data_IF_402939953098
#
_entry.id   IF_402939953098
#
_cell.length_a   1.000
_cell.length_b   1.000
_cell.length_c   1.000
_cell.angle_alpha   90.00
_cell.angle_beta   90.00
_cell.angle_gamma   90.00
#
_symmetry.space_group_name_H-M   'P 1'
#
loop_
_entity.id
_entity.type
_entity.pdbx_description
1 polymer ?
#
# COMPACT_ATOMS: atom_id res chain seq x y z
N UNK A 1 -81.59 57.76 -4.49
CA UNK A 1 -80.45 57.94 -4.85
C UNK A 1 -79.33 56.75 -4.33
N UNK A 2 -79.22 56.42 -5.26
CA UNK A 2 -77.99 55.26 -5.77
C UNK A 2 -76.66 55.51 -4.95
N UNK A 3 -76.04 54.95 -4.15
CA UNK A 3 -74.60 54.42 -3.96
C UNK A 3 -73.44 53.63 -4.77
N UNK A 4 -72.84 53.82 -5.77
CA UNK A 4 -72.18 52.80 -6.77
C UNK A 4 -71.20 52.37 -6.46
N UNK A 5 -71.16 50.82 -6.58
CA UNK A 5 -70.45 50.38 -6.50
C UNK A 5 -68.82 50.39 -7.35
N UNK A 6 -67.70 50.73 -6.81
CA UNK A 6 -66.47 50.27 -8.01
C UNK A 6 -65.53 49.06 -7.81
N UNK A 7 -64.78 48.78 -8.45
CA UNK A 7 -63.97 47.66 -8.93
C UNK A 7 -63.15 47.31 -8.55
N UNK A 8 -62.76 46.51 -8.03
CA UNK A 8 -61.57 45.53 -7.62
C UNK A 8 -60.55 45.25 -8.98
N UNK A 9 -59.10 45.42 -8.67
CA UNK A 9 -57.93 45.20 -9.62
C UNK A 9 -58.11 43.74 -9.86
N UNK A 10 -57.43 43.42 -11.25
CA UNK A 10 -56.90 41.77 -11.45
C UNK A 10 -55.40 41.65 -10.95
N UNK A 11 -54.79 40.27 -10.41
CA UNK A 11 -53.72 40.12 -10.29
C UNK A 11 -52.76 40.16 -11.25
N UNK A 12 -51.32 40.55 -11.02
CA UNK A 12 -50.57 40.51 -12.07
C UNK A 12 -49.44 39.12 -12.40
N UNK A 13 -48.70 38.82 -13.46
CA UNK A 13 -48.57 37.72 -13.72
C UNK A 13 -47.10 37.52 -13.09
N UNK A 14 -46.43 36.20 -12.70
CA UNK A 14 -45.95 36.07 -11.49
C UNK A 14 -44.67 36.06 -12.54
N UNK A 15 -43.28 36.60 -12.94
CA UNK A 15 -42.08 36.26 -13.02
C UNK A 15 -41.35 35.20 -12.34
N UNK A 16 -40.71 34.08 -13.39
CA UNK A 16 -40.02 32.90 -12.73
C UNK A 16 -38.78 33.35 -12.12
N UNK A 17 -38.85 32.71 -10.76
CA UNK A 17 -37.82 32.70 -9.70
C UNK A 17 -36.34 31.86 -10.55
N UNK A 18 -35.27 32.21 -10.41
CA UNK A 18 -34.55 31.39 -11.27
C UNK A 18 -34.07 30.70 -9.80
N UNK A 19 -33.28 29.33 -10.78
CA UNK A 19 -33.45 27.79 -9.64
C UNK A 19 -32.66 28.31 -8.42
N UNK A 20 -32.52 27.83 -7.20
CA UNK A 20 -32.02 27.92 -6.54
C UNK A 20 -30.36 27.37 -6.51
N UNK A 21 -29.26 27.81 -6.35
CA UNK A 21 -27.82 27.13 -6.11
C UNK A 21 -28.29 26.33 -5.06
N UNK A 22 -28.38 25.05 -5.43
CA UNK A 22 -27.75 23.77 -4.34
C UNK A 22 -26.42 24.39 -3.45
N UNK A 23 -26.82 24.14 -2.86
CA UNK A 23 -25.36 24.76 -1.82
C UNK A 23 -24.06 23.49 -2.26
N UNK A 24 -23.20 23.45 -2.80
CA UNK A 24 -22.19 22.41 -2.87
C UNK A 24 -21.78 22.37 -1.76
N UNK A 25 -22.11 20.91 -1.15
CA UNK A 25 -21.59 20.54 -0.23
C UNK A 25 -20.16 20.75 0.24
N UNK A 26 -19.48 21.57 1.03
CA UNK A 26 -17.81 21.63 1.05
C UNK A 26 -17.91 20.09 1.74
N UNK A 27 -17.22 19.28 0.75
CA UNK A 27 -16.38 17.78 1.32
C UNK A 27 -15.39 18.28 2.04
N UNK A 28 -15.96 17.76 3.26
CA UNK A 28 -14.80 17.85 4.29
C UNK A 28 -13.81 17.13 4.52
N UNK A 29 -12.28 17.48 3.88
CA UNK A 29 -11.28 16.75 3.50
C UNK A 29 -11.01 15.75 4.89
N UNK A 30 -11.89 14.70 4.92
CA UNK A 30 -11.33 13.39 5.66
C UNK A 30 -9.74 13.36 5.24
N UNK A 31 -9.08 13.23 6.73
CA UNK A 31 -7.75 13.03 6.89
C UNK A 31 -7.11 11.78 6.30
N UNK A 32 -8.23 10.66 6.64
CA UNK A 32 -8.04 9.35 5.52
C UNK A 32 -8.26 9.17 4.38
N UNK A 33 -8.36 10.41 3.54
CA UNK A 33 -8.41 10.24 2.09
C UNK A 33 -6.81 11.09 1.89
N UNK A 34 -6.02 11.13 2.63
CA UNK A 34 -4.40 11.96 1.82
C UNK A 34 -3.71 10.81 1.26
N UNK A 35 -4.34 10.03 0.73
CA UNK A 35 -4.02 8.89 -0.75
C UNK A 35 -4.31 9.68 -2.08
N UNK A 36 -5.58 10.26 -1.95
CA UNK A 36 -6.26 11.11 -3.04
C UNK A 36 -4.88 12.07 -3.96
N UNK A 37 -4.38 12.52 -3.40
CA UNK A 37 -3.63 13.22 -4.11
C UNK A 37 -2.59 12.52 -5.21
N UNK A 38 -2.24 11.54 -4.57
CA UNK A 38 -1.44 10.67 -5.17
C UNK A 38 -2.23 9.83 -6.46
N UNK A 39 -3.06 9.46 -6.57
CA UNK A 39 -3.95 9.03 -7.11
C UNK A 39 -4.91 9.35 -8.38
N UNK A 40 -4.99 10.69 -7.98
CA UNK A 40 -5.41 11.88 -8.97
C UNK A 40 -5.20 12.32 -10.10
N UNK A 41 -3.70 12.93 -9.32
CA UNK A 41 -3.24 13.42 -9.88
C UNK A 41 -1.19 13.39 -9.70
N UNK A 42 -0.97 12.11 -9.80
CA UNK A 42 0.42 11.25 -9.97
C UNK A 42 1.63 11.65 -10.10
N UNK A 43 1.17 12.48 -11.67
CA UNK A 43 2.50 13.57 -11.88
C UNK A 43 3.26 14.67 -11.16
N UNK A 44 1.96 15.05 -10.22
CA UNK A 44 2.49 16.60 -8.84
C UNK A 44 3.21 15.64 -8.21
N UNK A 45 3.38 14.73 -7.77
CA UNK A 45 4.43 13.61 -6.78
C UNK A 45 5.02 15.14 -6.02
N UNK A 46 3.83 15.76 -5.08
CA UNK A 46 4.50 16.48 -4.51
C UNK A 46 5.56 16.25 -3.15
N UNK A 47 5.23 14.90 -2.96
CA UNK A 47 6.06 14.51 -1.50
C UNK A 47 7.42 13.54 -2.42
N UNK A 48 7.36 13.20 -3.63
CA UNK A 48 8.35 12.60 -4.50
C UNK A 48 8.40 11.14 -4.15
N UNK A 49 6.89 10.66 -3.30
CA UNK A 49 6.46 9.20 -3.03
C UNK A 49 6.31 8.74 -4.61
N UNK A 50 5.84 8.52 -5.31
CA UNK A 50 4.99 8.34 -6.81
C UNK A 50 6.86 7.69 -7.41
N UNK A 51 6.72 5.94 -7.74
CA UNK A 51 7.58 5.67 -7.83
C UNK A 51 7.52 5.36 -9.50
N UNK A 52 6.19 4.68 -9.68
CA UNK A 52 5.32 4.62 -11.38
C UNK A 52 4.07 4.77 -11.23
N UNK A 53 3.51 4.90 -12.64
CA UNK A 53 1.77 5.12 -12.30
C UNK A 53 1.26 4.97 -13.90
N UNK A 54 0.47 4.62 -14.35
CA UNK A 54 -0.48 4.00 -15.17
C UNK A 54 -1.79 4.43 -15.38
N UNK A 55 -2.42 4.48 -16.49
CA UNK A 55 -4.08 4.49 -16.54
C UNK A 55 -4.75 3.98 -15.57
N UNK A 56 -3.92 2.91 -14.57
CA UNK A 56 -4.99 1.44 -14.33
C UNK A 56 -4.63 2.05 -12.19
N UNK A 57 -3.16 1.71 -12.25
CA UNK A 57 -2.12 2.16 -11.19
C UNK A 57 -1.37 3.15 -10.76
N UNK A 58 -1.23 3.48 -9.39
CA UNK A 58 -0.04 4.04 -9.15
C UNK A 58 0.33 3.09 -8.00
N UNK A 59 1.72 3.33 -8.29
CA UNK A 59 3.25 3.14 -7.20
C UNK A 59 3.51 3.31 -6.37
N UNK A 60 3.67 3.79 -5.11
CA UNK A 60 3.80 4.77 -4.32
C UNK A 60 5.03 4.34 -3.09
N UNK A 61 6.22 5.09 -2.59
CA UNK A 61 6.64 4.42 -1.54
C UNK A 61 5.63 5.01 -0.21
N UNK A 62 5.63 4.21 0.94
CA UNK A 62 4.56 4.47 1.75
C UNK A 62 5.75 5.24 2.92
N UNK A 63 4.82 6.42 3.22
CA UNK A 63 5.38 7.84 3.91
C UNK A 63 5.88 7.22 5.54
N UNK A 64 5.33 6.25 5.98
CA UNK A 64 5.72 5.83 7.00
C UNK A 64 6.08 4.48 7.14
N UNK A 65 7.13 3.73 6.23
CA UNK A 65 7.42 2.34 6.60
C UNK A 65 7.57 1.93 7.41
N UNK A 66 7.00 0.70 7.35
CA UNK A 66 6.97 -0.45 8.69
C UNK A 66 7.85 -1.12 8.58
N UNK A 67 8.94 -1.50 7.45
CA UNK A 67 10.00 -2.41 6.99
C UNK A 67 10.93 -1.36 6.34
N UNK A 68 12.32 -2.18 6.02
CA UNK A 68 13.16 -1.35 5.20
C UNK A 68 12.84 -0.86 3.52
N UNK A 69 11.66 -1.88 3.05
CA UNK A 69 10.94 -1.61 1.86
C UNK A 69 9.36 -1.93 2.12
N UNK A 70 9.39 -0.68 1.86
CA UNK A 70 7.74 -0.43 2.00
C UNK A 70 6.59 0.17 0.86
N UNK A 71 5.85 -0.22 0.08
CA UNK A 71 5.27 -0.03 -0.78
C UNK A 71 3.60 0.30 -1.11
N UNK A 72 2.78 1.19 -1.63
CA UNK A 72 1.77 0.68 -1.80
C UNK A 72 1.19 1.05 -3.45
N UNK A 73 0.12 -0.38 -3.67
CA UNK A 73 -0.39 -0.09 -5.01
C UNK A 73 -1.65 0.23 -4.98
N UNK A 74 -1.98 1.44 -5.80
CA UNK A 74 -3.46 2.06 -5.22
C UNK A 74 -3.69 2.17 -6.90
N UNK A 75 -4.94 1.37 -6.63
CA UNK A 75 -6.10 1.68 -7.59
C UNK A 75 -6.48 2.47 -8.28
N UNK A 76 -6.14 2.73 -9.71
CA UNK A 76 -6.66 4.19 -10.50
C UNK A 76 -8.44 4.70 -10.35
N UNK A 77 -9.22 3.48 -10.91
CA UNK A 77 -10.72 3.74 -10.56
C UNK A 77 -11.11 3.96 -9.26
N UNK A 78 -12.42 5.29 -9.72
CA UNK A 78 -13.03 5.64 -8.51
C UNK A 78 -14.15 5.19 -8.02
N UNK A 79 -14.55 3.51 -8.58
CA UNK A 79 -15.46 2.95 -8.38
C UNK A 79 -14.55 2.03 -7.35
N UNK A 80 -13.15 1.53 -7.02
CA UNK A 80 -12.31 1.19 -6.52
C UNK A 80 -11.96 1.56 -4.94
N UNK A 81 -12.02 3.36 -4.75
CA UNK A 81 -11.60 3.79 -4.01
C UNK A 81 -12.01 3.70 -2.30
N UNK A 82 -13.26 3.73 -2.43
CA UNK A 82 -14.06 3.44 -1.08
C UNK A 82 -14.41 2.14 -0.63
N UNK A 83 -14.06 0.95 -1.29
CA UNK A 83 -14.40 -0.21 -1.46
C UNK A 83 -13.78 -1.12 0.16
N UNK A 84 -14.34 -1.53 0.58
CA UNK A 84 -13.46 -2.55 1.81
C UNK A 84 -12.68 -3.57 0.80
N UNK A 85 -11.38 -3.41 0.81
CA UNK A 85 -10.64 -4.63 0.54
C UNK A 85 -10.54 -6.05 0.14
N UNK A 86 -11.40 -6.37 1.63
CA UNK A 86 -11.76 -7.61 1.16
C UNK A 86 -13.14 -7.97 0.38
N UNK A 87 -13.65 -7.40 0.27
CA UNK A 87 -14.81 -6.84 -0.28
C UNK A 87 -14.48 -6.86 -2.25
N UNK A 88 -13.94 -6.16 -2.23
CA UNK A 88 -12.91 -5.76 -3.19
C UNK A 88 -12.50 -6.53 -4.06
N UNK A 89 -11.79 -7.13 -3.74
CA UNK A 89 -10.63 -8.32 -4.12
C UNK A 89 -11.50 -9.88 -3.78
N UNK A 90 -12.61 -9.60 -2.84
CA UNK A 90 -12.75 -11.34 -3.03
C UNK A 90 -14.10 -11.35 -3.94
N UNK A 91 -14.70 -10.68 -4.76
CA UNK A 91 -16.23 -10.71 -5.12
C UNK A 91 -15.76 -10.04 -6.68
N UNK A 92 -14.55 -9.55 -6.64
CA UNK A 92 -13.98 -9.84 -8.00
C UNK A 92 -12.98 -10.53 -8.14
N UNK A 93 -13.03 -11.52 -9.27
CA UNK A 93 -11.77 -12.49 -9.59
C UNK A 93 -11.18 -11.53 -10.34
N UNK A 94 -11.72 -11.30 -11.27
CA UNK A 94 -10.54 -10.16 -12.48
C UNK A 94 -9.93 -9.22 -11.97
N UNK A 95 -10.07 -8.42 -10.94
CA UNK A 95 -9.31 -7.45 -10.36
C UNK A 95 -8.65 -8.12 -9.31
N UNK A 96 -8.87 -9.05 -8.73
CA UNK A 96 -7.81 -10.07 -7.72
C UNK A 96 -6.82 -10.78 -8.57
N UNK A 97 -6.84 -11.26 -9.90
CA UNK A 97 -6.18 -11.61 -11.04
C UNK A 97 -5.22 -10.41 -11.51
N UNK A 98 -5.53 -9.56 -11.52
CA UNK A 98 -4.71 -8.19 -12.23
C UNK A 98 -3.59 -7.91 -11.07
N UNK A 99 -4.34 -7.47 -9.97
CA UNK A 99 -3.81 -7.26 -8.40
C UNK A 99 -2.78 -7.95 -8.57
N UNK A 100 -3.24 -9.24 -8.39
CA UNK A 100 -1.63 -10.48 -7.85
C UNK A 100 -0.48 -10.21 -9.04
N UNK A 101 -1.35 -10.10 -10.36
CA UNK A 101 0.22 -9.91 -11.19
C UNK A 101 0.80 -8.47 -11.59
N UNK A 102 0.01 -7.54 -10.87
CA UNK A 102 1.22 -6.15 -10.89
C UNK A 102 1.95 -6.31 -9.12
N UNK A 103 1.22 -7.24 -8.40
CA UNK A 103 1.72 -7.43 -7.17
C UNK A 103 3.22 -8.09 -7.34
N UNK A 104 3.38 -9.28 -8.15
CA UNK A 104 4.64 -10.26 -8.38
C UNK A 104 5.75 -9.53 -9.11
N UNK A 105 4.93 -8.52 -10.47
CA UNK A 105 6.20 -7.41 -10.46
C UNK A 105 6.81 -6.57 -9.53
N UNK A 106 6.18 -5.77 -8.62
CA UNK A 106 6.43 -5.22 -7.16
C UNK A 106 6.97 -5.97 -6.23
N UNK A 107 7.13 -7.44 -5.81
CA UNK A 107 7.97 -7.95 -5.39
C UNK A 107 9.39 -8.00 -5.82
N UNK A 108 9.83 -7.89 -7.32
CA UNK A 108 10.73 -8.57 -8.08
C UNK A 108 11.41 -6.90 -7.58
N UNK A 109 10.33 -6.10 -7.82
CA UNK A 109 11.23 -4.25 -7.80
C UNK A 109 11.35 -4.24 -6.41
N UNK A 110 11.18 -4.45 -5.29
CA UNK A 110 11.01 -5.13 -4.06
C UNK A 110 12.08 -5.42 -3.20
N UNK A 111 12.49 -6.87 -4.21
CA UNK A 111 13.47 -7.84 -3.98
C UNK A 111 14.95 -7.10 -4.81
N UNK A 112 14.89 -6.34 -5.65
CA UNK A 112 16.17 -5.51 -6.25
C UNK A 112 16.43 -4.28 -5.71
N UNK A 113 15.69 -3.75 -5.00
CA UNK A 113 15.83 -2.97 -3.89
C UNK A 113 16.40 -3.07 -2.60
N UNK A 114 15.94 -4.56 -1.98
CA UNK A 114 17.15 -5.26 -1.06
C UNK A 114 18.44 -5.31 -1.35
N UNK A 115 17.79 -6.07 -2.61
CA UNK A 115 19.36 -6.14 -3.24
C UNK A 115 20.76 -4.96 -2.72
N UNK A 116 19.63 -4.06 -3.56
CA UNK A 116 20.67 -2.64 -3.93
C UNK A 116 21.03 -2.41 -2.69
N UNK A 117 20.12 -2.60 -1.16
CA UNK A 117 20.58 -1.94 -0.14
C UNK A 117 21.41 -2.75 0.58
N UNK A 118 21.51 -3.76 0.91
CA UNK A 118 21.83 -5.10 1.58
C UNK A 118 22.68 -6.21 0.97
N UNK A 119 22.68 -6.31 -0.28
CA UNK A 119 23.52 -7.67 -1.01
C UNK A 119 24.71 -7.20 -0.55
N UNK A 120 25.64 -6.32 -0.55
CA UNK A 120 26.63 -5.84 -0.58
C UNK A 120 27.14 -6.69 0.73
N UNK A 121 26.61 -6.71 1.83
CA UNK A 121 26.98 -7.04 3.05
C UNK A 121 26.42 -8.66 3.78
N UNK A 122 25.84 -9.18 2.33
CA UNK A 122 24.88 -10.43 2.41
C UNK A 122 25.53 -11.22 2.29
N UNK A 123 26.00 -12.46 3.40
CA UNK A 123 27.21 -13.83 2.78
C UNK A 123 26.83 -14.29 1.79
N UNK A 124 25.24 -14.78 2.00
CA UNK A 124 24.42 -15.77 0.51
C UNK A 124 24.78 -14.66 -0.94
N UNK A 125 24.10 -13.66 -0.88
CA UNK A 125 24.61 -12.98 -2.09
C UNK A 125 26.21 -13.03 -2.56
N UNK A 126 26.59 -12.71 -2.01
CA UNK A 126 28.56 -12.26 -2.28
C UNK A 126 28.69 -12.91 -3.42
N UNK A 127 28.39 -14.58 -3.62
CA UNK A 127 28.63 -14.70 -5.02
C UNK A 127 28.36 -14.18 -6.44
N UNK A 128 26.66 -13.67 -6.38
CA UNK A 128 26.26 -12.44 -7.14
C UNK A 128 26.90 -11.45 -7.09
N UNK A 129 27.51 -10.88 -5.73
CA UNK A 129 27.88 -9.19 -5.62
C UNK A 129 29.53 -9.39 -6.09
N UNK A 130 30.18 -10.20 -6.16
CA UNK A 130 31.60 -10.60 -6.63
C UNK A 130 31.45 -10.67 -7.99
N UNK A 131 30.79 -11.44 -9.08
CA UNK A 131 30.40 -11.65 -10.34
C UNK A 131 29.68 -10.11 -11.12
N UNK A 132 28.80 -9.35 -10.16
CA UNK A 132 28.39 -8.14 -10.74
C UNK A 132 29.71 -7.35 -10.64
N UNK A 133 30.24 -6.95 -9.61
CA UNK A 133 31.50 -6.10 -9.39
C UNK A 133 32.50 -6.33 -10.82
N UNK A 134 33.02 -7.62 -10.88
CA UNK A 134 33.70 -8.11 -12.05
C UNK A 134 33.06 -7.79 -13.00
N UNK A 135 32.21 -8.02 -13.53
CA UNK A 135 31.27 -7.53 -14.76
C UNK A 135 31.62 -6.13 -15.18
N UNK A 136 31.04 -5.35 -14.13
CA UNK A 136 30.82 -3.62 -14.27
C UNK A 136 32.43 -3.09 -13.88
N UNK A 137 33.29 -3.98 -13.61
CA UNK A 137 35.06 -3.46 -14.21
C UNK A 137 35.41 -4.08 -15.32
N UNK A 138 35.14 -4.53 -15.73
CA UNK A 138 35.48 -5.79 -17.51
C UNK A 138 34.85 -5.11 -18.25
N UNK A 139 33.50 -4.54 -18.41
CA UNK A 139 32.68 -4.17 -19.37
C UNK A 139 32.94 -2.58 -19.54
N UNK A 140 33.18 -1.89 -20.89
CA UNK A 140 32.78 -0.39 -20.63
C UNK A 140 31.28 -0.38 -20.91
N UNK A 141 30.47 -1.29 -21.05
CA UNK A 141 29.34 -1.30 -21.08
C UNK A 141 28.30 -0.99 -19.62
N UNK A 142 27.69 -0.70 -19.45
CA UNK A 142 27.12 -1.01 -18.33
C UNK A 142 26.02 -2.34 -18.23
N UNK A 143 25.73 -2.82 -17.03
CA UNK A 143 25.71 -4.03 -17.25
C UNK A 143 24.02 -3.80 -17.20
N UNK A 144 23.57 -5.03 -17.98
CA UNK A 144 22.00 -5.29 -18.58
C UNK A 144 21.44 -4.53 -16.87
N UNK A 145 19.93 -4.49 -17.22
CA UNK A 145 19.05 -3.91 -16.05
C UNK A 145 18.23 -5.58 -15.45
N UNK A 146 17.67 -5.78 -14.44
CA UNK A 146 17.56 -6.78 -13.69
C UNK A 146 17.30 -7.81 -14.17
N UNK A 147 16.33 -8.60 -15.10
CA UNK A 147 16.83 -10.23 -15.09
C UNK A 147 17.06 -10.53 -16.18
N UNK A 148 17.70 -9.63 -17.59
CA UNK A 148 18.79 -9.89 -18.36
C UNK A 148 20.12 -10.40 -17.38
N UNK A 149 20.53 -9.23 -16.44
CA UNK A 149 21.54 -8.79 -15.42
C UNK A 149 21.52 -10.81 -14.88
N UNK A 150 20.71 -10.15 -14.40
CA UNK A 150 20.85 -12.11 -13.21
C UNK A 150 20.36 -13.65 -14.06
N UNK A 151 19.92 -13.23 -15.15
CA UNK A 151 20.32 -14.44 -16.36
C UNK A 151 22.39 -14.58 -16.49
N UNK A 152 22.27 -13.70 -16.13
CA UNK A 152 24.58 -13.32 -16.54
C UNK A 152 25.11 -13.97 -15.13
N UNK A 153 24.52 -14.02 -13.82
CA UNK A 153 25.20 -13.72 -13.03
C UNK A 153 24.62 -15.02 -12.40
N UNK A 154 26.12 -16.08 -10.94
CA UNK A 154 25.58 -16.50 -10.42
C UNK A 154 24.04 -16.51 -9.14
N UNK A 155 23.77 -17.52 -8.95
CA UNK A 155 22.53 -17.25 -7.88
C UNK A 155 23.00 -16.58 -6.56
N UNK A 156 22.58 -15.27 -6.32
CA UNK A 156 22.63 -14.93 -4.99
C UNK A 156 21.81 -15.52 -3.99
N UNK A 157 21.45 -14.52 -2.90
CA UNK A 157 20.64 -14.77 -1.80
C UNK A 157 18.67 -14.54 -2.67
N UNK A 158 18.07 -15.39 -2.85
CA UNK A 158 16.75 -14.88 -2.73
C UNK A 158 15.85 -14.04 -1.68
N UNK A 159 15.92 -12.75 -2.41
CA UNK A 159 15.85 -11.47 -1.99
C UNK A 159 14.07 -11.85 -1.91
N UNK A 160 13.76 -12.28 -3.44
CA UNK A 160 11.93 -12.31 -3.68
C UNK A 160 11.55 -13.46 -2.12
N UNK A 161 12.03 -13.94 -1.49
CA UNK A 161 10.84 -14.72 -0.51
C UNK A 161 11.05 -14.23 0.74
N UNK A 162 11.62 -12.87 0.60
CA UNK A 162 11.81 -11.86 1.86
C UNK A 162 10.50 -11.06 1.82
N UNK A 163 9.68 -10.47 0.78
CA UNK A 163 8.79 -9.38 0.18
C UNK A 163 7.27 -10.40 0.66
N UNK A 164 6.96 -9.62 1.70
CA UNK A 164 5.40 -9.77 1.64
C UNK A 164 4.41 -9.30 1.11
N UNK A 165 3.21 -9.05 0.55
CA UNK A 165 2.05 -8.24 0.21
C UNK A 165 0.52 -8.91 0.93
N UNK A 166 -0.24 -7.55 0.71
CA UNK A 166 -1.48 -8.37 1.20
C UNK A 166 -2.28 -7.00 1.60
N UNK A 167 -3.45 -7.26 2.15
CA UNK A 167 -4.36 -5.98 2.65
C UNK A 167 -4.85 -6.22 4.15
N UNK A 168 -4.77 -4.65 4.84
CA UNK A 168 -5.51 -4.56 5.95
C UNK A 168 -6.53 -5.40 6.00
N UNK A 169 -7.50 -5.97 6.93
CA UNK A 169 -8.94 -6.21 7.02
C UNK A 169 -9.62 -4.85 7.51
N UNK A 170 -8.75 -3.96 8.47
CA UNK A 170 -9.46 -2.42 8.92
C UNK A 170 -8.45 -1.04 8.41
N UNK A 171 -8.47 -1.61 6.87
CA UNK A 171 -7.66 -0.43 6.79
C UNK A 171 -7.53 1.21 7.15
N UNK A 172 -6.68 2.24 7.60
CA UNK A 172 -6.43 3.22 7.92
C UNK A 172 -6.60 4.29 7.04
N UNK A 173 -6.26 4.35 5.95
CA UNK A 173 -6.60 5.00 4.58
C UNK A 173 -7.75 4.62 3.57
N UNK A 174 -8.66 5.75 3.75
CA UNK A 174 -10.10 5.05 2.78
C UNK A 174 -10.13 4.26 1.83
N UNK A 175 -9.09 4.97 0.87
CA UNK A 175 -8.58 4.49 -0.49
C UNK A 175 -7.89 2.85 -0.49
N UNK A 176 -8.81 2.04 -1.18
CA UNK A 176 -7.97 0.84 -1.20
C UNK A 176 -6.46 0.99 -1.76
N UNK A 177 -5.74 0.46 -1.10
CA UNK A 177 -4.19 0.09 -0.91
C UNK A 177 -3.86 -1.25 -0.64
N UNK A 178 -2.81 -2.01 -1.54
CA UNK A 178 -2.14 -2.55 -1.34
C UNK A 178 -0.88 -2.63 -0.72
N UNK A 179 -0.19 -3.52 -0.05
CA UNK A 179 1.27 -3.33 0.90
C UNK A 179 1.83 -4.30 -0.24
N UNK A 180 3.36 -3.99 -0.56
CA UNK A 180 4.06 -4.79 -0.78
C UNK A 180 5.32 -4.12 -0.26
N UNK A 181 5.99 -5.12 0.57
CA UNK A 181 6.98 -4.66 2.09
C UNK A 181 8.12 -5.75 2.28
N UNK A 182 9.35 -5.17 2.45
CA UNK A 182 10.01 -6.67 3.33
C UNK A 182 9.72 -6.74 4.43
N UNK A 183 10.05 -7.90 4.86
CA UNK A 183 10.08 -9.13 6.05
C UNK A 183 10.55 -8.70 7.09
N UNK A 184 11.47 -7.69 7.44
CA UNK A 184 12.54 -7.13 8.27
C UNK A 184 11.60 -6.78 9.66
N UNK A 185 10.70 -5.70 9.16
CA UNK A 185 10.37 -5.05 9.99
C UNK A 185 10.50 -3.64 10.76
N UNK A 186 11.61 -3.32 10.05
CA UNK A 186 12.47 -2.72 10.90
C UNK A 186 12.30 -1.16 10.63
N UNK A 187 12.08 -0.38 10.96
CA UNK A 187 11.74 0.91 10.59
C UNK A 187 11.53 2.13 11.89
N UNK A 188 12.10 3.36 11.74
CA UNK A 188 11.64 4.00 12.90
C UNK A 188 10.43 4.61 13.08
N UNK A 189 9.52 4.19 11.49
CA UNK A 189 7.99 4.30 11.83
C UNK A 189 7.51 3.60 12.69
N UNK A 190 8.50 2.31 13.14
CA UNK A 190 7.83 1.71 14.09
C UNK A 190 7.66 2.19 15.89
N UNK A 191 6.46 2.61 15.66
CA UNK A 191 6.41 3.47 17.25
C UNK A 191 5.24 2.58 17.80
N UNK A 192 4.16 1.64 17.92
CA UNK A 192 2.91 1.17 18.47
C UNK A 192 3.08 0.15 18.26
N UNK A 193 2.61 -0.80 19.19
CA UNK A 193 2.30 -1.82 19.35
C UNK A 193 1.21 -2.39 17.83
N UNK A 194 0.01 -1.32 17.70
CA UNK A 194 -1.02 -1.99 16.51
C UNK A 194 0.07 -1.53 15.27
N UNK A 195 1.54 -1.19 14.57
CA UNK A 195 2.24 -0.73 13.93
C UNK A 195 2.75 -2.32 13.34
N UNK A 196 3.13 -3.14 14.31
CA UNK A 196 3.56 -4.70 14.23
C UNK A 196 2.58 -5.32 13.82
N UNK A 197 1.74 -5.24 14.58
CA UNK A 197 0.65 -6.33 14.75
C UNK A 197 -0.38 -6.88 13.46
N UNK A 198 -0.38 -5.37 13.23
CA UNK A 198 -0.98 -5.26 12.14
C UNK A 198 -0.97 -5.88 10.65
N UNK A 199 1.15 -6.33 10.55
CA UNK A 199 1.23 -6.79 9.52
C UNK A 199 1.80 -8.39 9.99
N UNK A 200 1.95 -8.65 11.36
CA UNK A 200 2.42 -9.77 11.59
C UNK A 200 1.45 -10.64 12.69
N UNK A 201 -0.09 -10.14 11.94
CA UNK A 201 -1.33 -11.07 12.81
C UNK A 201 -2.28 -11.70 11.53
N UNK A 202 -3.41 -12.06 11.78
CA UNK A 202 -4.50 -12.11 10.93
C UNK A 202 -5.29 -11.05 10.29
N UNK A 203 -4.55 -9.64 11.16
CA UNK A 203 -4.92 -8.78 10.30
C UNK A 203 -4.19 -8.22 8.97
N UNK A 204 -3.31 -8.70 8.27
CA UNK A 204 -3.00 -8.98 7.41
C UNK A 204 -3.14 -9.76 6.57
N UNK A 205 -4.56 -10.11 5.29
CA UNK A 205 -4.45 -11.05 4.85
C UNK A 205 -3.75 -11.15 3.70
N UNK A 206 -3.09 -11.96 2.87
CA UNK A 206 -1.79 -12.05 2.02
C UNK A 206 -2.86 -12.34 0.51
N UNK A 207 -2.42 -11.64 -0.27
CA UNK A 207 -2.86 -11.76 -1.70
C UNK A 207 -3.14 -13.53 -2.28
N UNK A 208 -2.57 -14.29 -1.74
CA UNK A 208 -2.18 -15.49 -1.44
C UNK A 208 -3.68 -16.61 -1.34
N UNK A 209 -3.98 -15.82 0.09
CA UNK A 209 -5.16 -16.39 1.07
C UNK A 209 -6.25 -15.91 0.27
N UNK A 210 -6.43 -14.87 -0.57
CA UNK A 210 -7.92 -14.34 -1.04
C UNK A 210 -8.54 -15.57 -2.26
N UNK A 211 -9.71 -15.42 -2.82
CA UNK A 211 -10.94 -14.80 -2.20
C UNK A 211 -10.90 -15.64 -0.56
N UNK A 212 -11.76 -14.41 0.59
CA UNK A 212 -11.85 -15.11 1.54
C UNK A 212 -13.22 -15.57 1.14
N UNK A 213 -13.33 -16.83 2.26
CA UNK A 213 -15.04 -17.30 2.29
C UNK A 213 -16.13 -16.22 2.99
N UNK A 214 -17.15 -16.32 2.82
CA UNK A 214 -18.11 -14.92 3.34
C UNK A 214 -17.96 -15.69 4.92
N UNK A 215 -17.67 -16.32 5.67
CA UNK A 215 -17.80 -16.79 6.80
C UNK A 215 -16.22 -16.65 7.68
N UNK A 216 -15.66 -16.04 6.94
CA UNK A 216 -14.28 -15.97 7.38
C UNK A 216 -14.49 -14.68 8.61
N UNK A 217 -13.78 -14.94 9.21
CA UNK A 217 -13.85 -13.67 10.83
C UNK A 217 -13.05 -12.78 10.41
N UNK A 218 -11.86 -12.62 9.67
CA UNK A 218 -11.56 -11.59 9.11
C UNK A 218 -12.23 -10.61 8.28
N UNK A 219 -12.93 -11.26 7.82
CA UNK A 219 -14.18 -10.11 7.23
C UNK A 219 -14.79 -9.39 8.20
N UNK A 220 -15.40 -9.79 9.44
CA UNK A 220 -16.26 -9.02 10.56
C UNK A 220 -15.04 -8.96 11.39
N UNK A 221 -13.90 -7.81 11.69
CA UNK A 221 -12.73 -7.71 12.64
C UNK A 221 -13.88 -7.26 13.64
N UNK A 222 -13.96 -8.07 14.46
CA UNK A 222 -14.63 -7.44 15.95
C UNK A 222 -13.76 -6.59 16.63
N UNK A 223 -13.44 -6.49 17.84
CA UNK A 223 -12.65 -5.86 18.76
C UNK A 223 -11.33 -6.09 18.38
N UNK A 224 -10.60 -5.25 18.15
CA UNK A 224 -8.71 -5.56 17.97
C UNK A 224 -8.50 -6.73 18.94
N UNK A 225 -8.30 -7.91 18.72
CA UNK A 225 -7.82 -8.92 19.22
C UNK A 225 -6.26 -8.97 20.36
N UNK A 226 -6.62 -9.22 21.66
CA UNK A 226 -5.00 -9.26 22.64
C UNK A 226 -4.08 -10.32 21.79
N UNK A 227 -3.31 -10.23 21.06
CA UNK A 227 -2.51 -10.86 20.20
C UNK A 227 -0.88 -10.57 20.60
N UNK A 228 -0.59 -12.09 20.85
CA UNK A 228 0.82 -12.13 20.81
C UNK A 228 1.98 -11.52 20.18
N UNK A 229 2.69 -10.59 20.80
CA UNK A 229 3.91 -10.03 19.86
C UNK A 229 5.03 -10.45 19.64
N UNK A 230 4.81 -11.70 18.71
CA UNK A 230 5.69 -12.60 18.33
C UNK A 230 6.67 -12.33 17.42
N UNK A 231 7.84 -12.41 17.38
CA UNK A 231 9.13 -12.07 16.51
C UNK A 231 9.03 -12.94 15.38
N UNK A 232 8.68 -12.11 13.48
CA UNK A 232 8.18 -12.83 12.79
C UNK A 232 9.28 -13.65 12.57
N UNK A 233 10.72 -13.53 13.03
CA UNK A 233 12.02 -14.10 12.76
C UNK A 233 11.86 -15.59 13.58
N UNK A 234 12.32 -15.05 14.80
CA UNK A 234 12.37 -16.32 15.87
C UNK A 234 10.94 -16.65 16.67
N UNK A 235 10.00 -16.45 16.50
CA UNK A 235 8.81 -16.44 17.19
C UNK A 235 9.06 -16.59 18.75
N UNK A 236 10.12 -15.67 19.30
CA UNK A 236 10.13 -15.56 20.88
C UNK A 236 9.14 -14.16 21.01
N UNK A 237 8.28 -14.36 22.41
CA UNK A 237 7.32 -13.40 22.83
C UNK A 237 7.82 -12.36 23.51
N UNK A 238 7.40 -10.69 22.76
CA UNK A 238 8.21 -9.94 23.78
C UNK A 238 7.06 -8.47 24.02
N UNK A 239 7.31 -7.88 24.91
CA UNK A 239 6.16 -6.16 25.06
C UNK A 239 7.30 -5.16 24.03
N UNK A 240 5.99 -4.06 23.68
CA UNK A 240 6.37 -3.52 21.99
C UNK A 240 7.98 -2.73 22.33
N UNK A 241 8.51 -2.28 23.74
CA UNK A 241 9.65 -1.49 23.64
C UNK A 241 11.13 -2.16 23.19
N UNK A 242 10.55 -4.42 23.74
CA UNK A 242 12.17 -5.02 23.91
C UNK A 242 11.65 -5.83 22.48
N UNK A 243 10.43 -5.65 21.54
CA UNK A 243 10.42 -6.38 20.53
C UNK A 243 11.50 -4.94 19.83
N UNK A 244 11.01 -3.75 19.46
CA UNK A 244 11.57 -3.24 18.68
C UNK A 244 13.43 -3.09 18.81
N UNK A 245 13.88 -3.16 20.30
CA UNK A 245 15.12 -3.44 20.16
C UNK A 245 15.68 -4.50 19.35
N UNK A 246 14.62 -5.84 19.89
CA UNK A 246 15.28 -7.34 19.10
C UNK A 246 14.86 -7.24 17.61
N UNK A 247 14.15 -6.46 16.98
CA UNK A 247 13.90 -6.29 15.73
C UNK A 247 15.24 -5.42 14.81
N UNK A 248 15.63 -4.45 15.46
CA UNK A 248 16.81 -4.15 15.15
C UNK A 248 18.53 -5.12 15.28
N UNK A 249 18.03 -6.20 15.86
CA UNK A 249 19.23 -6.87 16.46
C UNK A 249 18.82 -8.10 15.31
N UNK A 250 17.86 -8.33 14.87
CA UNK A 250 17.28 -9.30 13.78
C UNK A 250 17.41 -8.43 12.53
N UNK A 251 17.62 -7.10 12.26
CA UNK A 251 17.40 -6.92 11.17
C UNK A 251 19.07 -7.17 10.74
N UNK A 252 19.50 -6.76 11.99
CA UNK A 252 21.52 -6.34 11.61
C UNK A 252 22.06 -7.66 11.14
N UNK A 253 21.27 -9.06 11.67
CA UNK A 253 21.72 -10.06 11.72
C UNK A 253 21.21 -10.50 9.97
N UNK A 254 20.06 -10.30 9.97
CA UNK A 254 19.83 -10.93 8.63
C UNK A 254 19.58 -9.88 7.38
N UNK A 255 20.21 -9.04 7.19
CA UNK A 255 21.00 -8.49 6.10
C UNK A 255 22.10 -8.96 6.19
N UNK A 256 23.41 -9.52 6.70
CA UNK A 256 24.40 -10.34 6.98
C UNK A 256 24.46 -11.55 6.07
N UNK A 257 23.16 -12.36 6.27
CA UNK A 257 23.02 -13.74 6.22
C UNK A 257 23.28 -13.80 4.13
#
# INVERSE_FOLDING_TARGET
MSATKKPQPKPKPASPTPPSIQHATKRTFDMRDGLGVYIEHPELNPEGLVISHDPSYVVIRDKYPKSSVHLLLLPRDPALWYQHPLDALSNNPALLADIRQRVDELKVLVASELRRLYGGESATDAPYQTALEELMSTSSDPPPPGPERDARLPAGRDWLSEVRAGVHTHPSMNHLHIHVFSRDMYSACMKHKKHYLSFNTSFLVGLDELPLGEHDARRHPGDWPNWDMRCWRCGERFGFAKLKRHLEEEWEAWKKE
#
